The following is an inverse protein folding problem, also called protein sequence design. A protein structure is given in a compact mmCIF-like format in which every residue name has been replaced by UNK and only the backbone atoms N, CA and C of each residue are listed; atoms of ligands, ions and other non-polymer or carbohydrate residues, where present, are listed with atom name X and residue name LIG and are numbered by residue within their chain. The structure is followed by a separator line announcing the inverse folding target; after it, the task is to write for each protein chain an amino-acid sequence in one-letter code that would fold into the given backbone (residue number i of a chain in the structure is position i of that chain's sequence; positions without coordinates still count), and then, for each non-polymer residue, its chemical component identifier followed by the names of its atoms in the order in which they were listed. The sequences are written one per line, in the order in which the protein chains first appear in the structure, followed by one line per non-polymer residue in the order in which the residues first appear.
data_IF_483950450144
#
_entry.id   IF_483950450144
#
_cell.length_a   1.000
_cell.length_b   1.000
_cell.length_c   1.000
_cell.angle_alpha   90.00
_cell.angle_beta   90.00
_cell.angle_gamma   90.00
#
_symmetry.space_group_name_H-M   'P 1'
#
loop_
_entity.id
_entity.type
_entity.pdbx_description
1 polymer ?
#
# COMPACT_ATOMS: atom_id res chain seq x y z
N UNK A 1 7.21 -7.84 -29.63
CA UNK A 1 6.83 -7.00 -28.31
C UNK A 1 5.53 -6.54 -28.23
N UNK A 2 4.65 -6.86 -29.20
CA UNK A 2 2.67 -6.58 -29.14
C UNK A 2 2.33 -7.33 -28.73
N UNK A 3 2.83 -8.52 -28.71
CA UNK A 3 2.09 -9.85 -28.33
C UNK A 3 2.38 -9.69 -26.26
N UNK A 4 3.44 -9.13 -26.08
CA UNK A 4 3.79 -9.37 -24.30
C UNK A 4 3.09 -8.68 -24.02
N UNK A 5 2.33 -9.13 -22.56
CA UNK A 5 1.31 -8.25 -21.91
C UNK A 5 2.35 -8.26 -20.32
N UNK A 6 2.52 -7.61 -19.82
CA UNK A 6 2.76 -7.55 -18.15
C UNK A 6 1.93 -7.22 -17.29
N UNK A 7 1.01 -8.09 -16.49
CA UNK A 7 -0.29 -7.99 -15.87
C UNK A 7 0.62 -7.90 -14.52
N UNK A 8 0.01 -7.02 -13.62
CA UNK A 8 -0.21 -6.41 -11.79
C UNK A 8 -1.66 -7.35 -11.96
N UNK A 9 -1.88 -8.32 -11.16
CA UNK A 9 -3.27 -9.26 -10.73
C UNK A 9 -3.86 -8.03 -9.94
N UNK A 10 -3.10 -7.07 -9.02
CA UNK A 10 -3.96 -6.28 -8.26
C UNK A 10 -4.75 -5.21 -8.92
N UNK A 11 -4.18 -4.92 -10.24
CA UNK A 11 -4.77 -3.97 -10.64
C UNK A 11 -6.25 -4.22 -11.57
N UNK A 12 -6.17 -5.51 -11.46
CA UNK A 12 -7.63 -5.74 -12.15
C UNK A 12 -8.50 -6.31 -10.50
N UNK A 13 -8.63 -5.96 -9.66
CA UNK A 13 -9.62 -5.98 -8.65
C UNK A 13 -10.31 -5.05 -8.40
N UNK A 14 -11.27 -4.92 -8.46
CA UNK A 14 -12.33 -4.51 -8.52
C UNK A 14 -12.72 -3.11 -7.74
N UNK A 15 -12.29 -3.28 -6.49
CA UNK A 15 -12.05 -1.87 -5.44
C UNK A 15 -10.77 -1.20 -6.32
N UNK A 16 -9.88 -1.31 -6.88
CA UNK A 16 -9.07 -1.19 -7.72
C UNK A 16 -9.03 0.30 -8.49
N UNK A 17 -9.74 -0.49 -9.32
CA UNK A 17 -10.33 -0.41 -10.94
C UNK A 17 -11.64 0.97 -10.40
N UNK A 18 -12.53 0.51 -9.47
CA UNK A 18 -13.57 1.76 -8.70
C UNK A 18 -12.51 2.76 -8.17
N UNK A 19 -11.96 2.40 -7.55
CA UNK A 19 -10.91 3.89 -7.19
C UNK A 19 -10.49 4.98 -8.20
N UNK A 20 -10.71 4.61 -9.14
CA UNK A 20 -10.49 5.51 -10.82
C UNK A 20 -11.47 6.17 -10.89
N UNK A 21 -12.75 5.70 -10.75
CA UNK A 21 -13.73 5.85 -11.05
C UNK A 21 -14.37 6.82 -10.11
N UNK A 22 -14.15 5.83 -8.77
CA UNK A 22 -14.52 7.49 -7.24
C UNK A 22 -13.56 8.66 -7.79
N UNK A 23 -12.28 8.65 -7.76
CA UNK A 23 -11.96 9.26 -8.00
C UNK A 23 -12.36 10.92 -9.28
N UNK A 24 -12.04 10.70 -10.42
CA UNK A 24 -12.17 11.18 -11.51
C UNK A 24 -13.67 11.18 -12.13
N UNK A 25 -14.57 10.13 -11.77
CA UNK A 25 -15.64 10.13 -12.52
C UNK A 25 -16.73 11.02 -11.16
N UNK A 26 -16.57 11.67 -10.00
CA UNK A 26 -16.85 12.19 -9.51
C UNK A 26 -16.25 14.07 -8.81
N UNK A 27 -17.10 14.85 -9.27
CA UNK A 27 -16.38 16.04 -9.04
C UNK A 27 -16.25 16.59 -7.74
N UNK A 28 -17.21 15.87 -6.56
CA UNK A 28 -16.85 15.94 -5.22
C UNK A 28 -15.42 14.77 -4.43
N UNK A 29 -15.06 14.56 -5.27
CA UNK A 29 -13.96 13.96 -4.34
C UNK A 29 -12.61 14.18 -4.49
N UNK A 30 -12.22 14.84 -6.24
CA UNK A 30 -11.00 15.65 -6.74
C UNK A 30 -10.34 16.32 -5.44
N UNK A 31 -11.59 17.62 -5.82
CA UNK A 31 -10.93 18.88 -5.05
C UNK A 31 -10.05 18.72 -3.72
N UNK A 32 -11.06 17.29 -3.01
CA UNK A 32 -10.30 17.17 -1.24
C UNK A 32 -9.30 16.67 -1.15
N UNK A 33 -8.82 16.02 -2.70
CA UNK A 33 -8.24 14.19 -2.60
C UNK A 33 -6.39 15.19 -2.75
N UNK A 34 -6.41 15.92 -1.80
CA UNK A 34 -4.53 16.54 -1.65
C UNK A 34 -4.14 16.85 -0.04
N UNK A 35 -2.92 17.34 -0.52
CA UNK A 35 -2.43 17.59 1.05
C UNK A 35 -3.27 18.79 2.20
N UNK A 36 -3.80 19.41 1.57
CA UNK A 36 -5.01 20.04 1.87
C UNK A 36 -6.25 19.94 3.00
N UNK A 37 -6.53 18.80 2.65
CA UNK A 37 -7.77 18.12 3.32
C UNK A 37 -7.41 16.65 4.21
N UNK A 38 -6.20 16.02 3.35
CA UNK A 38 -5.92 14.67 3.72
C UNK A 38 -4.58 14.43 4.91
N UNK A 39 -4.79 14.03 5.93
CA UNK A 39 -3.44 14.12 7.05
C UNK A 39 -2.88 12.79 6.65
N UNK A 40 -3.17 11.59 6.04
CA UNK A 40 -2.33 10.69 6.03
C UNK A 40 -3.08 9.44 4.86
N UNK A 41 -2.19 8.69 4.27
CA UNK A 41 -2.75 7.83 3.48
C UNK A 41 -2.27 6.68 4.04
N UNK A 42 -2.98 5.60 4.31
CA UNK A 42 -2.66 4.10 4.27
C UNK A 42 -3.21 3.08 3.59
N UNK A 43 -2.23 2.10 2.81
CA UNK A 43 -2.46 1.43 1.88
C UNK A 43 -2.01 0.21 2.69
N UNK A 44 -3.14 -1.09 2.79
CA UNK A 44 -2.37 -2.51 3.37
C UNK A 44 -3.32 -3.67 2.44
N UNK A 45 -2.32 -4.44 2.12
CA UNK A 45 -1.82 -5.79 1.75
C UNK A 45 -1.97 -6.84 2.48
N UNK A 46 -3.05 -7.34 3.25
CA UNK A 46 -3.03 -8.51 4.15
C UNK A 46 -3.06 -9.68 3.16
N UNK A 47 -2.50 -10.85 4.26
CA UNK A 47 -2.97 -12.26 3.19
C UNK A 47 -2.59 -13.23 4.81
N UNK A 48 -3.76 -14.14 4.83
CA UNK A 48 -3.86 -15.16 5.86
C UNK A 48 -3.12 -16.32 5.47
N UNK A 49 -2.61 -16.56 3.97
CA UNK A 49 -2.11 -17.74 3.79
C UNK A 49 -0.17 -17.22 4.14
N UNK A 50 0.43 -18.28 4.06
CA UNK A 50 1.94 -18.73 4.64
C UNK A 50 2.55 -18.52 3.13
N UNK A 51 3.92 -18.96 3.40
CA UNK A 51 4.33 -19.07 1.56
C UNK A 51 3.84 -20.88 0.99
N UNK A 52 3.57 -21.56 1.99
CA UNK A 52 2.96 -22.44 1.73
C UNK A 52 4.16 -23.64 0.27
N UNK A 53 3.59 -24.44 -0.81
CA UNK A 53 4.88 -24.71 -1.57
C UNK A 53 6.03 -23.65 -2.05
N UNK A 54 5.79 -22.61 -1.82
CA UNK A 54 6.65 -21.56 -2.93
C UNK A 54 7.78 -20.69 -1.53
N UNK A 55 8.05 -21.71 -1.04
CA UNK A 55 9.44 -21.56 0.44
C UNK A 55 10.31 -20.92 -0.57
N UNK A 56 10.51 -21.71 -1.33
CA UNK A 56 12.28 -21.20 -1.92
C UNK A 56 12.00 -20.18 -2.73
N UNK A 57 11.04 -19.58 -3.42
CA UNK A 57 11.03 -18.56 -4.71
C UNK A 57 10.60 -17.32 -3.33
N UNK A 58 10.32 -17.62 -2.54
CA UNK A 58 9.67 -16.46 -1.57
C UNK A 58 10.64 -15.80 -0.62
N UNK A 59 11.87 -16.89 -0.37
CA UNK A 59 12.69 -17.04 0.82
C UNK A 59 13.96 -16.00 0.01
N UNK A 60 13.97 -15.94 -1.24
CA UNK A 60 14.75 -14.64 -2.37
C UNK A 60 14.18 -13.32 -2.99
N UNK A 61 12.77 -13.21 -2.28
CA UNK A 61 12.26 -12.27 -2.90
C UNK A 61 11.32 -10.90 -1.59
N UNK A 62 11.33 -12.03 -0.77
CA UNK A 62 10.70 -11.41 1.04
C UNK A 62 9.28 -10.70 0.27
N UNK A 63 8.60 -10.13 1.63
CA UNK A 63 7.41 -9.42 1.51
C UNK A 63 7.93 -7.75 0.86
N UNK A 64 8.93 -7.13 0.54
CA UNK A 64 9.70 -6.15 -0.17
C UNK A 64 9.43 -5.81 -1.53
N UNK A 65 10.09 -7.20 -2.20
CA UNK A 65 10.01 -7.13 -3.53
C UNK A 65 8.91 -7.99 -4.48
N UNK A 66 7.92 -8.72 -3.49
CA UNK A 66 7.45 -9.48 -4.18
C UNK A 66 5.52 -8.98 -4.03
N UNK A 67 5.57 -7.81 -2.64
CA UNK A 67 4.34 -7.33 -2.47
C UNK A 67 4.63 -6.07 -2.66
N UNK A 68 5.78 -5.40 -1.79
CA UNK A 68 5.66 -3.69 -2.07
C UNK A 68 6.34 -3.53 -2.83
N UNK A 69 7.04 -3.44 -3.69
CA UNK A 69 8.17 -2.83 -4.70
C UNK A 69 7.05 -3.42 -6.36
N UNK A 70 5.84 -4.20 -5.95
CA UNK A 70 5.43 -4.10 -6.95
C UNK A 70 3.80 -3.70 -7.12
N UNK A 71 2.87 -4.93 -6.02
CA UNK A 71 1.37 -4.22 -5.99
C UNK A 71 1.20 -3.51 -5.19
N UNK A 72 1.69 -2.58 -4.38
CA UNK A 72 1.33 -1.85 -3.27
C UNK A 72 1.78 -0.52 -3.96
N UNK A 73 3.65 -0.28 -4.54
CA UNK A 73 3.48 0.80 -5.28
C UNK A 73 2.66 1.08 -6.40
N UNK A 74 2.02 0.03 -7.01
CA UNK A 74 0.99 0.40 -8.32
C UNK A 74 -0.55 1.39 -7.21
N UNK A 75 -0.91 0.75 -5.95
CA UNK A 75 -1.92 1.48 -5.71
C UNK A 75 -1.87 2.43 -5.21
N UNK A 76 -0.56 2.71 -4.72
CA UNK A 76 0.01 4.06 -4.46
C UNK A 76 -0.15 5.07 -5.62
N UNK A 77 0.61 4.89 -6.44
CA UNK A 77 0.77 5.49 -7.87
C UNK A 77 -1.10 5.75 -8.45
N UNK A 78 -1.91 4.82 -8.29
CA UNK A 78 -3.13 5.20 -8.68
C UNK A 78 -3.95 5.72 -7.67
N UNK A 79 -3.34 5.77 -6.07
CA UNK A 79 -4.29 7.06 -5.30
C UNK A 79 -3.13 8.24 -5.25
N UNK A 80 -2.36 8.66 -5.63
CA UNK A 80 -1.61 9.47 -5.94
C UNK A 80 -1.29 10.97 -7.28
N UNK A 81 -1.71 9.69 -7.76
CA UNK A 81 -1.48 10.15 -9.43
C UNK A 81 -2.27 11.40 -9.92
N UNK A 82 -2.16 12.78 -10.69
CA UNK A 82 -2.36 13.29 -11.32
C UNK A 82 -4.12 12.70 -12.47
N UNK A 83 -5.31 13.79 -12.34
CA UNK A 83 -6.09 12.98 -13.24
C UNK A 83 -5.47 13.01 -14.65
N UNK A 84 -5.50 11.67 -15.56
CA UNK A 84 -5.21 11.52 -16.85
C UNK A 84 -5.79 12.22 -17.95
N UNK A 85 -5.34 12.63 -18.93
CA UNK A 85 -5.81 13.46 -20.00
C UNK A 85 -7.19 12.61 -20.52
N UNK A 86 -7.17 11.56 -20.31
CA UNK A 86 -7.94 10.09 -21.18
C UNK A 86 -7.79 8.86 -20.79
N UNK A 87 -8.73 8.12 -20.41
CA UNK A 87 -8.74 6.87 -20.09
C UNK A 87 -7.67 5.89 -20.78
N UNK A 88 -6.66 6.19 -21.43
CA UNK A 88 -5.80 4.90 -22.09
C UNK A 88 -4.73 4.42 -21.29
N UNK A 89 -3.86 3.59 -21.63
CA UNK A 89 -3.03 3.00 -21.08
C UNK A 89 -1.54 3.80 -20.82
N UNK A 90 -0.81 4.58 -21.87
CA UNK A 90 -0.29 5.32 -22.01
C UNK A 90 -0.56 6.79 -20.99
N UNK A 91 -1.59 7.34 -20.99
CA UNK A 91 -1.85 9.05 -20.50
C UNK A 91 -1.83 8.12 -18.79
N UNK A 92 -3.10 6.71 -18.30
CA UNK A 92 -2.72 6.56 -16.86
C UNK A 92 -0.92 6.16 -16.57
N UNK A 93 -0.21 5.28 -16.98
CA UNK A 93 1.35 5.35 -17.35
C UNK A 93 1.83 6.44 -16.68
N UNK A 94 2.05 7.22 -17.23
CA UNK A 94 2.73 8.74 -17.50
C UNK A 94 2.37 9.23 -16.25
N UNK A 95 1.38 9.53 -15.76
CA UNK A 95 0.64 10.37 -14.23
C UNK A 95 1.32 9.04 -12.84
N UNK A 96 1.43 7.48 -13.18
CA UNK A 96 1.95 6.76 -11.69
C UNK A 96 3.21 7.25 -12.09
N UNK A 97 4.24 7.44 -13.41
CA UNK A 97 5.52 7.46 -13.42
C UNK A 97 5.81 8.83 -13.08
N UNK A 98 4.97 9.93 -12.53
CA UNK A 98 4.98 11.21 -12.28
C UNK A 98 5.40 10.83 -10.53
N UNK A 99 3.92 10.57 -10.38
CA UNK A 99 4.08 9.82 -8.63
C UNK A 99 5.45 8.79 -8.37
N UNK A 100 5.63 7.82 -9.25
CA UNK A 100 7.46 7.46 -8.91
C UNK A 100 8.53 8.22 -8.51
N UNK A 101 8.58 9.14 -9.82
CA UNK A 101 10.11 10.23 -9.73
C UNK A 101 9.71 11.31 -8.75
N UNK A 102 8.30 11.39 -7.96
CA UNK A 102 8.44 11.98 -7.21
C UNK A 102 8.41 11.81 -5.46
N UNK A 103 8.61 10.42 -5.18
CA UNK A 103 8.74 9.23 -4.08
C UNK A 103 10.20 9.99 -3.42
N UNK A 104 10.25 10.15 -2.26
CA UNK A 104 11.63 10.48 -1.78
C UNK A 104 12.50 9.05 -1.75
N UNK A 105 13.79 9.01 -2.06
CA UNK A 105 14.43 8.39 -1.92
C UNK A 105 14.79 7.80 0.08
N UNK A 106 14.94 6.73 0.21
CA UNK A 106 15.04 6.22 1.92
C UNK A 106 16.07 5.85 1.69
N UNK A 107 17.32 6.28 2.15
CA UNK A 107 18.94 5.78 2.28
C UNK A 107 19.50 6.18 3.28
N UNK A 108 20.36 5.30 3.50
CA UNK A 108 21.13 4.59 4.99
C UNK A 108 20.00 4.72 6.09
N UNK A 109 20.59 5.40 7.23
CA UNK A 109 20.14 5.42 8.73
C UNK A 109 18.96 5.80 8.82
N UNK A 110 18.15 6.64 7.86
CA UNK A 110 16.63 6.42 7.65
C UNK A 110 16.02 5.77 6.96
N UNK A 111 16.50 4.03 6.55
CA UNK A 111 15.83 3.20 6.32
C UNK A 111 15.51 2.55 7.63
N UNK A 112 15.89 2.65 8.74
CA UNK A 112 15.72 1.95 10.25
C UNK A 112 14.36 2.68 10.55
N UNK A 113 14.19 4.39 10.33
CA UNK A 113 13.16 5.18 10.77
C UNK A 113 11.43 5.06 10.24
N UNK A 114 12.15 4.95 9.05
CA UNK A 114 10.47 4.95 7.58
C UNK A 114 10.62 3.28 7.79
N UNK A 115 11.14 2.41 7.68
CA UNK A 115 10.27 0.95 7.81
C UNK A 115 10.68 -0.51 9.02
N UNK A 116 9.15 -0.92 9.30
CA UNK A 116 9.52 -2.29 10.14
C UNK A 116 9.47 -3.33 9.20
N UNK A 117 10.37 -4.54 9.60
CA UNK A 117 10.30 -5.71 9.03
C UNK A 117 10.12 -6.52 10.13
N UNK A 118 9.61 -8.01 9.62
CA UNK A 118 9.51 -8.98 10.42
C UNK A 118 9.07 -10.69 9.97
N UNK A 119 8.99 -11.45 10.32
CA UNK A 119 8.41 -12.93 9.94
C UNK A 119 7.39 -13.35 10.79
N UNK A 120 6.41 -13.83 10.60
CA UNK A 120 5.52 -14.68 11.36
C UNK A 120 6.44 -15.48 11.68
N UNK A 121 5.58 -15.83 13.15
CA UNK A 121 6.15 -17.33 13.76
C UNK A 121 5.03 -18.19 14.35
N UNK A 122 5.24 -19.41 14.83
CA UNK A 122 3.77 -20.55 14.77
C UNK A 122 3.09 -20.00 15.59
N UNK A 123 1.68 -19.76 15.46
CA UNK A 123 0.21 -18.86 16.24
C UNK A 123 -0.67 -20.07 15.82
N UNK A 124 -1.82 -19.29 15.79
CA UNK A 124 -2.92 -20.03 15.21
C UNK A 124 -3.87 -18.95 14.44
N UNK A 125 -4.57 -19.09 13.21
CA UNK A 125 -5.58 -18.20 12.65
C UNK A 125 -6.96 -19.36 12.71
N UNK A 126 -8.07 -18.20 13.07
CA UNK A 126 -9.27 -18.96 13.16
C UNK A 126 -9.18 -20.20 14.12
N UNK A 127 -8.75 -19.90 15.14
CA UNK A 127 -8.34 -21.73 15.83
C UNK A 127 -7.30 -22.36 15.70
N UNK A 128 -6.89 -22.56 14.64
CA UNK A 128 -5.82 -23.52 14.02
C UNK A 128 -5.13 -23.24 13.86
N UNK A 129 -4.03 -23.82 14.22
CA UNK A 129 -2.34 -23.60 14.68
C UNK A 129 -1.88 -23.69 13.35
N UNK A 130 -1.09 -22.85 13.17
CA UNK A 130 -0.36 -22.67 11.64
C UNK A 130 1.21 -22.72 12.27
N UNK A 131 2.24 -23.22 11.45
CA UNK A 131 3.87 -22.99 11.38
C UNK A 131 4.31 -21.35 11.46
N UNK A 132 5.09 -21.19 11.80
CA UNK A 132 6.28 -20.18 11.63
C UNK A 132 6.84 -20.14 9.85
N UNK A 133 7.30 -19.20 9.79
CA UNK A 133 7.63 -18.94 8.65
C UNK A 133 9.34 -20.36 8.48
N UNK A 134 10.17 -20.08 9.28
CA UNK A 134 11.12 -21.25 9.57
C UNK A 134 10.88 -22.01 9.51
N UNK A 135 9.68 -22.70 10.42
CA UNK A 135 9.46 -23.87 10.16
C UNK A 135 9.07 -24.40 8.97
N UNK A 136 8.22 -23.77 8.01
CA UNK A 136 7.27 -23.55 7.04
C UNK A 136 8.30 -24.01 6.22
N UNK A 137 9.36 -23.42 5.96
CA UNK A 137 10.52 -23.02 4.79
C UNK A 137 11.55 -24.76 4.97
N UNK A 138 11.38 -25.39 6.82
CA UNK A 138 12.15 -26.21 7.00
C UNK A 138 13.84 -25.94 7.45
N UNK A 139 13.86 -24.52 7.15
CA UNK A 139 15.44 -24.04 7.54
C UNK A 139 15.73 -22.96 7.74
N UNK A 140 16.69 -21.97 8.48
CA UNK A 140 16.72 -20.68 8.73
C UNK A 140 16.40 -19.48 7.99
N UNK A 141 16.55 -18.46 7.69
CA UNK A 141 16.06 -17.09 6.74
C UNK A 141 15.72 -16.12 7.94
N UNK A 142 16.52 -15.00 7.39
CA UNK A 142 16.26 -13.95 7.34
C UNK A 142 15.35 -12.90 6.44
N UNK A 143 14.54 -13.35 5.62
CA UNK A 143 14.03 -13.10 4.83
C UNK A 143 12.63 -11.99 5.62
N UNK A 144 12.11 -11.01 5.06
CA UNK A 144 11.18 -10.67 5.68
C UNK A 144 9.56 -11.16 5.07
N UNK A 145 8.19 -11.82 6.14
CA UNK A 145 7.43 -11.90 6.12
C UNK A 145 6.29 -11.37 5.98
N UNK A 146 6.63 -9.91 6.28
CA UNK A 146 5.85 -8.74 6.88
C UNK A 146 6.52 -7.32 6.56
N UNK A 147 6.29 -6.56 6.11
CA UNK A 147 6.80 -4.87 5.73
C UNK A 147 5.78 -3.93 5.79
N UNK A 148 6.32 -2.99 7.02
CA UNK A 148 5.66 -1.44 6.96
C UNK A 148 6.42 -0.46 6.67
N UNK A 149 6.07 0.33 5.56
CA UNK A 149 6.98 1.77 5.20
C UNK A 149 6.41 2.64 5.18
N UNK A 150 6.82 4.02 5.49
CA UNK A 150 6.37 5.25 5.37
C UNK A 150 7.20 5.77 4.24
N UNK A 151 6.23 6.05 3.35
CA UNK A 151 6.90 6.74 2.28
C UNK A 151 6.46 8.30 2.09
N UNK A 152 7.05 9.18 1.46
CA UNK A 152 6.60 10.44 1.26
C UNK A 152 6.86 10.94 -0.40
N UNK A 153 5.55 11.74 -1.02
CA UNK A 153 5.62 12.04 -2.14
C UNK A 153 5.75 13.49 -2.51
N UNK A 154 6.76 13.80 -2.44
CA UNK A 154 7.57 14.87 -2.41
C UNK A 154 6.61 15.82 -3.97
N UNK A 155 5.62 16.48 -4.11
CA UNK A 155 4.97 17.16 -4.65
C UNK A 155 3.85 17.95 -4.56
N UNK A 156 3.19 18.72 -5.46
CA UNK A 156 1.85 19.98 -4.94
C UNK A 156 1.24 18.99 -4.46
N UNK A 157 0.99 17.98 -4.80
CA UNK A 157 -0.53 17.33 -3.90
C UNK A 157 -0.33 17.09 -2.96
N UNK A 158 0.81 16.19 -2.45
CA UNK A 158 0.80 15.54 -1.48
C UNK A 158 2.08 15.92 -0.30
N UNK A 159 2.26 16.72 -0.53
CA UNK A 159 3.71 17.68 0.33
C UNK A 159 3.29 17.40 1.82
N UNK A 160 4.24 16.95 2.54
CA UNK A 160 3.78 16.80 4.06
C UNK A 160 2.96 15.61 3.90
N UNK A 161 2.04 14.73 3.23
CA UNK A 161 1.46 14.06 3.71
C UNK A 161 2.04 12.45 3.89
N UNK A 162 2.37 11.87 4.89
CA UNK A 162 2.88 10.40 5.21
C UNK A 162 1.90 9.56 4.00
N UNK A 163 2.71 8.28 3.69
CA UNK A 163 1.93 6.91 3.07
C UNK A 163 2.52 6.06 3.39
N UNK A 164 1.53 5.52 4.72
CA UNK A 164 2.02 3.75 5.23
C UNK A 164 1.04 3.02 4.19
N UNK A 165 2.45 2.64 4.05
CA UNK A 165 2.49 0.76 3.16
C UNK A 165 2.95 -0.45 3.73
N UNK A 166 1.53 -1.10 3.79
CA UNK A 166 1.79 -2.47 4.81
C UNK A 166 1.30 -3.62 4.12
N UNK A 167 2.05 -4.56 4.55
CA UNK A 167 2.03 -5.91 3.84
C UNK A 167 2.77 -7.08 4.66
N UNK A 168 1.90 -8.09 4.52
CA UNK A 168 2.55 -9.28 5.06
C UNK A 168 1.35 -10.61 5.11
N UNK A 169 2.35 -11.64 5.15
CA UNK A 169 1.46 -12.99 5.15
C UNK A 169 1.35 -13.62 6.57
N UNK A 170 0.12 -14.45 7.00
CA UNK A 170 -0.22 -15.31 8.17
C UNK A 170 -1.41 -14.06 8.67
N UNK A 171 -1.42 -12.76 8.37
CA UNK A 171 -2.35 -11.80 9.43
C UNK A 171 -3.61 -12.48 9.13
N UNK A 172 -4.07 -12.00 10.48
CA UNK A 172 -5.22 -12.41 11.30
C UNK A 172 -6.44 -12.32 10.07
N UNK A 173 -6.63 -11.34 8.88
CA UNK A 173 -7.78 -11.07 7.98
C UNK A 173 -7.47 -10.80 6.75
N UNK A 174 -7.54 -11.33 5.64
CA UNK A 174 -7.35 -11.20 4.08
C UNK A 174 -8.03 -9.67 3.91
N UNK A 175 -7.11 -9.20 3.44
CA UNK A 175 -7.33 -7.58 2.85
C UNK A 175 -7.25 -6.72 2.08
N UNK A 176 -7.33 -6.00 1.34
CA UNK A 176 -6.85 -5.12 0.15
C UNK A 176 -7.29 -3.74 0.58
N UNK A 177 -6.63 -2.70 0.87
CA UNK A 177 -7.40 -1.51 1.78
C UNK A 177 -6.60 -0.29 1.53
N UNK A 178 -7.32 0.84 1.01
CA UNK A 178 -6.75 2.52 0.67
C UNK A 178 -7.65 2.79 1.98
N UNK A 179 -7.11 3.60 3.08
CA UNK A 179 -7.31 4.02 3.83
C UNK A 179 -6.59 5.78 3.99
N UNK A 180 -7.57 6.81 3.43
CA UNK A 180 -7.54 8.16 3.95
C UNK A 180 -7.71 8.37 4.84
N UNK A 181 -7.32 9.26 5.78
CA UNK A 181 -7.80 10.05 7.12
C UNK A 181 -7.85 11.57 6.86
N UNK A 182 -8.86 12.06 6.77
CA UNK A 182 -9.33 13.44 6.48
C UNK A 182 -8.56 14.25 7.45
N UNK A 183 -7.91 15.52 7.81
CA UNK A 183 -7.91 15.93 8.64
C UNK A 183 -9.32 16.73 9.52
N UNK A 184 -8.38 16.93 10.82
CA UNK A 184 -9.24 17.52 11.86
C UNK A 184 -10.73 18.57 11.65
N UNK A 185 -11.84 19.00 11.71
CA UNK A 185 -12.66 20.23 11.41
C UNK A 185 -11.30 21.23 12.23
N UNK A 186 -11.60 22.68 11.75
CA UNK A 186 -11.03 23.85 12.37
C UNK A 186 -11.34 24.11 13.37
N UNK A 187 -12.64 23.70 13.63
CA UNK A 187 -13.53 23.92 15.33
C UNK A 187 -14.79 23.16 15.08
N UNK A 188 -14.45 22.52 16.34
CA UNK A 188 -15.78 21.00 16.70
C UNK A 188 -17.50 22.71 17.21
N UNK A 189 -18.43 22.27 16.55
CA UNK A 189 -19.28 23.15 17.09
C UNK A 189 -20.39 22.13 17.90
N UNK A 190 -19.53 20.85 17.94
CA UNK A 190 -20.19 20.13 18.80
C UNK A 190 -19.48 19.61 20.90
N UNK A 191 -20.67 20.63 21.79
CA UNK A 191 -19.69 20.32 22.93
C UNK A 191 -19.30 18.72 23.48
N UNK A 192 -18.31 18.66 23.98
CA UNK A 192 -17.65 17.56 24.33
C UNK A 192 -17.86 15.93 23.71
N UNK A 193 -17.31 16.39 22.34
CA UNK A 193 -16.88 15.30 21.12
C UNK A 193 -15.99 15.41 21.14
N UNK A 194 -15.11 13.81 21.47
CA UNK A 194 -13.81 14.04 20.97
C UNK A 194 -13.94 13.92 19.49
N UNK A 195 -13.03 14.77 18.96
CA UNK A 195 -13.14 14.70 17.43
C UNK A 195 -12.29 12.98 17.17
N UNK A 196 -13.49 12.83 16.06
CA UNK A 196 -13.12 11.13 15.63
C UNK A 196 -12.01 11.39 14.17
N UNK A 197 -10.95 10.94 13.85
CA UNK A 197 -10.53 11.07 12.25
C UNK A 197 -11.91 10.95 11.79
N UNK A 198 -11.81 11.29 10.76
CA UNK A 198 -12.72 11.14 9.41
C UNK A 198 -11.90 10.94 7.91
#
# INVERSE_FOLDING_TARGET
EDHVFRVDHYLGKEAVQNLLALRFGNAMFEPLWNARHIEQVQITVAETVGVEGRGDYYDHSGAMRDMLQNHLLQLLCLTAMEPPSQFDPSAVRNEKIKVLRSLRAIEGADAASHSVAGQYTSGAIDGRAVPGYREELGRDSGTETFVARRAHVDNWRWSGVPFYLRTGKRLPRRCTEIYLQFREVPHSIFPGAVPQPN
#
